data_IF_179503692845
#
_entry.id   IF_179503692845
#
_cell.length_a   1.000
_cell.length_b   1.000
_cell.length_c   1.000
_cell.angle_alpha   90.00
_cell.angle_beta   90.00
_cell.angle_gamma   90.00
#
_symmetry.space_group_name_H-M   'P 1'
#
loop_
_entity.id
_entity.type
_entity.pdbx_description
1 polymer ?
#
# COMPACT_ATOMS: atom_id res chain seq x y z
N UNK A 1 14.87 -0.62 -6.35
CA UNK A 1 14.46 -0.11 -6.40
C UNK A 1 13.13 0.73 -7.00
N UNK A 2 11.81 0.22 -6.52
CA UNK A 2 10.74 0.49 -7.67
C UNK A 2 9.73 1.26 -7.00
N UNK A 3 9.68 2.80 -8.05
CA UNK A 3 9.14 3.64 -7.14
C UNK A 3 7.64 4.36 -7.56
N UNK A 4 6.95 4.84 -6.64
CA UNK A 4 5.61 5.04 -7.33
C UNK A 4 5.44 6.09 -8.20
N UNK A 5 4.52 6.11 -8.93
CA UNK A 5 4.39 6.34 -10.23
C UNK A 5 4.87 7.71 -10.30
N UNK A 6 5.08 8.39 -11.49
CA UNK A 6 5.42 10.19 -12.24
C UNK A 6 4.07 9.95 -11.89
N UNK A 7 3.55 11.74 -11.21
CA UNK A 7 2.07 12.36 -11.30
C UNK A 7 1.63 12.83 -12.00
N UNK A 8 2.32 12.53 -13.38
CA UNK A 8 1.90 13.04 -14.87
C UNK A 8 0.57 11.73 -15.51
N UNK A 9 0.69 10.54 -14.75
CA UNK A 9 -0.35 10.03 -15.65
C UNK A 9 -1.03 9.49 -14.09
N UNK A 10 -2.25 10.05 -14.36
CA UNK A 10 -3.56 9.87 -13.46
C UNK A 10 -4.59 9.69 -15.20
N UNK A 11 -5.59 9.14 -14.54
CA UNK A 11 -7.20 8.98 -15.41
C UNK A 11 -7.98 10.27 -15.08
N UNK A 12 -8.29 10.44 -16.11
CA UNK A 12 -9.66 11.66 -16.45
C UNK A 12 -9.91 12.20 -15.36
N UNK A 13 -10.40 13.24 -14.86
CA UNK A 13 -11.23 13.90 -13.89
C UNK A 13 -12.85 13.34 -13.95
N UNK A 14 -12.78 13.20 -15.20
CA UNK A 14 -14.50 12.54 -15.91
C UNK A 14 -14.26 10.73 -15.19
N UNK A 15 -13.00 10.38 -15.61
CA UNK A 15 -13.36 8.87 -15.28
C UNK A 15 -14.02 8.13 -14.46
N UNK A 16 -15.11 7.18 -14.09
CA UNK A 16 -15.99 6.16 -13.48
C UNK A 16 -15.08 5.93 -12.46
N UNK A 17 -15.48 5.75 -10.87
CA UNK A 17 -14.76 5.25 -10.36
C UNK A 17 -14.63 3.49 -10.33
N UNK A 18 -14.89 2.83 -11.31
CA UNK A 18 -14.32 1.15 -11.50
C UNK A 18 -13.26 1.63 -13.08
N UNK A 19 -13.31 2.68 -13.70
CA UNK A 19 -12.05 3.11 -14.68
C UNK A 19 -11.32 3.60 -14.08
N UNK A 20 -10.77 4.08 -12.95
CA UNK A 20 -9.84 4.72 -12.09
C UNK A 20 -9.22 4.17 -11.07
N UNK A 21 -10.43 3.05 -10.55
CA UNK A 21 -10.04 1.35 -10.07
C UNK A 21 -8.95 0.77 -10.74
N UNK A 22 -9.36 0.60 -11.61
CA UNK A 22 -8.90 -0.25 -12.78
C UNK A 22 -7.43 0.32 -13.16
N UNK A 23 -7.35 1.75 -13.95
CA UNK A 23 -6.01 2.53 -13.57
C UNK A 23 -4.78 2.03 -12.87
N UNK A 24 -5.38 2.11 -11.26
CA UNK A 24 -4.53 2.44 -10.52
C UNK A 24 -4.55 0.45 -10.14
N UNK A 25 -5.01 -0.19 -10.26
CA UNK A 25 -5.27 -1.89 -9.92
C UNK A 25 -3.83 -2.53 -11.33
N UNK A 26 -4.47 -2.20 -12.04
CA UNK A 26 -2.71 -1.92 -13.04
C UNK A 26 -1.72 -1.77 -13.46
N UNK A 27 -1.52 -0.15 -12.47
CA UNK A 27 -0.37 0.28 -12.54
C UNK A 27 0.42 -0.56 -11.42
N UNK A 28 -0.35 -0.95 -10.21
CA UNK A 28 0.22 -1.94 -9.53
C UNK A 28 0.35 -3.21 -9.45
N UNK A 29 -0.17 -3.79 -10.48
CA UNK A 29 0.42 -5.11 -11.50
C UNK A 29 1.72 -4.47 -12.24
N UNK A 30 2.03 -3.61 -12.95
CA UNK A 30 3.00 -3.02 -13.54
C UNK A 30 4.28 -3.04 -12.87
N UNK A 31 4.01 -2.73 -11.62
CA UNK A 31 5.09 -2.36 -10.47
C UNK A 31 5.59 -3.59 -10.03
N UNK A 32 4.66 -4.33 -9.95
CA UNK A 32 4.76 -5.39 -9.11
C UNK A 32 5.81 -6.67 -10.00
N UNK A 33 4.96 -6.79 -10.95
CA UNK A 33 6.04 -7.61 -12.39
C UNK A 33 7.13 -6.72 -12.48
N UNK A 34 7.85 -5.97 -12.37
CA UNK A 34 8.75 -4.71 -12.50
C UNK A 34 9.95 -5.01 -11.09
N UNK A 35 8.93 -5.26 -9.59
CA UNK A 35 9.63 -5.78 -8.56
C UNK A 35 10.22 -7.15 -8.48
N UNK A 36 9.63 -8.23 -9.59
CA UNK A 36 9.85 -9.72 -9.47
C UNK A 36 10.93 -9.65 -10.63
N UNK A 37 10.98 -8.93 -11.61
CA UNK A 37 12.36 -9.46 -12.18
C UNK A 37 13.36 -8.56 -11.91
N UNK A 38 13.39 -7.23 -10.81
CA UNK A 38 14.40 -6.86 -10.53
C UNK A 38 15.08 -7.78 -9.43
N UNK A 39 13.82 -8.23 -8.13
CA UNK A 39 14.60 -9.58 -7.55
C UNK A 39 15.30 -10.85 -7.96
N UNK A 40 14.63 -11.12 -9.37
CA UNK A 40 15.61 -11.96 -9.89
C UNK A 40 16.84 -11.19 -10.42
N UNK A 41 17.10 -10.61 -10.51
CA UNK A 41 18.94 -10.15 -11.04
C UNK A 41 19.51 -9.54 -9.44
N UNK A 42 18.77 -9.18 -8.98
CA UNK A 42 19.38 -8.22 -7.45
C UNK A 42 18.93 -9.13 -5.84
N UNK A 43 18.46 -10.03 -6.03
CA UNK A 43 17.82 -10.83 -5.06
C UNK A 43 16.87 -10.26 -3.97
N UNK A 44 16.89 -9.12 -3.85
CA UNK A 44 15.78 -8.19 -3.18
C UNK A 44 15.42 -7.33 -4.02
N UNK A 45 14.02 -7.12 -4.35
CA UNK A 45 13.63 -5.56 -4.35
C UNK A 45 12.68 -5.34 -3.49
N UNK A 46 13.36 -3.58 -3.35
CA UNK A 46 12.51 -2.71 -2.76
C UNK A 46 11.20 -2.16 -3.35
N UNK A 47 10.10 -1.71 -2.55
CA UNK A 47 8.72 -0.82 -3.70
C UNK A 47 8.93 0.04 -1.81
N UNK A 48 9.32 1.32 -2.53
CA UNK A 48 8.73 2.43 -2.00
C UNK A 48 7.38 2.65 -1.48
N UNK A 49 6.52 1.86 -2.20
CA UNK A 49 4.76 1.54 -1.32
C UNK A 49 4.45 0.44 -0.96
N UNK A 50 3.82 -0.34 -0.26
CA UNK A 50 3.11 -1.54 -0.48
C UNK A 50 2.08 -1.69 -1.97
N UNK A 51 3.02 -3.23 -2.66
CA UNK A 51 2.45 -3.43 -3.88
C UNK A 51 1.08 -3.50 -4.14
N UNK A 52 0.31 -3.98 -2.91
CA UNK A 52 -0.85 -3.82 -3.55
C UNK A 52 -2.01 -2.45 -3.49
N UNK A 53 -1.17 -1.16 -2.48
CA UNK A 53 -1.44 -0.05 -2.48
C UNK A 53 -3.13 0.19 -1.98
N UNK A 54 -4.07 -1.13 -1.66
CA UNK A 54 -5.07 -1.02 -1.02
C UNK A 54 -5.35 -0.20 0.01
N UNK A 55 -4.10 -0.06 1.33
CA UNK A 55 -4.53 0.10 2.49
C UNK A 55 -4.86 1.91 2.05
N UNK A 56 -4.27 2.93 0.97
CA UNK A 56 -4.74 3.90 1.13
C UNK A 56 -6.02 4.28 0.67
N UNK A 57 -6.98 3.61 -0.33
CA UNK A 57 -8.40 3.63 -0.25
C UNK A 57 -9.38 3.63 1.28
N UNK A 58 -8.84 2.26 2.33
CA UNK A 58 -8.88 2.01 3.56
C UNK A 58 -8.82 3.29 3.97
N UNK A 59 -7.57 3.23 4.28
CA UNK A 59 -7.40 4.31 5.18
C UNK A 59 -7.78 5.57 4.96
N UNK A 60 -8.36 5.94 3.91
CA UNK A 60 -9.10 7.33 3.81
C UNK A 60 -10.14 7.10 4.10
N UNK A 61 -11.12 5.68 3.68
CA UNK A 61 -12.69 5.72 4.05
C UNK A 61 -12.71 5.09 5.78
N UNK A 62 -11.64 5.01 6.17
CA UNK A 62 -11.51 4.68 7.75
C UNK A 62 -11.53 5.87 8.30
N UNK A 63 -10.51 7.34 7.58
CA UNK A 63 -10.40 8.52 8.57
C UNK A 63 -11.59 9.12 8.23
N UNK A 64 -13.30 8.98 7.63
CA UNK A 64 -13.96 9.86 6.99
C UNK A 64 -13.83 10.55 5.85
N UNK A 65 -12.77 10.83 5.04
CA UNK A 65 -11.65 11.47 4.20
C UNK A 65 -12.36 10.66 3.18
N UNK A 66 -12.67 9.84 2.67
CA UNK A 66 -12.99 9.35 1.05
C UNK A 66 -14.53 10.02 0.62
N UNK A 67 -14.55 10.30 -0.11
CA UNK A 67 -16.18 10.88 -0.52
C UNK A 67 -16.74 9.64 -1.69
N UNK A 68 -15.42 8.82 -1.90
CA UNK A 68 -16.18 7.32 -2.47
C UNK A 68 -15.72 6.10 -1.73
N UNK A 69 -16.74 6.26 -0.56
CA UNK A 69 -16.76 5.08 0.08
C UNK A 69 -16.71 3.75 -0.94
N UNK A 70 -17.32 3.70 -1.90
CA UNK A 70 -17.12 2.42 -2.58
C UNK A 70 -15.62 2.28 -3.53
N UNK A 71 -14.70 3.04 -3.17
CA UNK A 71 -13.70 3.18 -3.72
C UNK A 71 -12.72 1.95 -3.31
N UNK A 72 -12.91 1.83 -2.34
CA UNK A 72 -12.03 0.70 -1.31
C UNK A 72 -12.54 -0.77 -2.01
N UNK A 73 -14.22 -0.77 -1.97
CA UNK A 73 -14.92 -2.12 -2.37
C UNK A 73 -14.68 -2.48 -3.52
N UNK A 74 -14.71 -1.14 -4.53
CA UNK A 74 -13.90 -1.51 -5.60
C UNK A 74 -12.47 -2.21 -6.33
N UNK A 75 -11.80 -1.29 -5.93
CA UNK A 75 -9.82 -2.00 -5.25
C UNK A 75 -10.10 -3.33 -5.01
N UNK A 76 -10.57 -3.69 -3.84
CA UNK A 76 -10.72 -4.70 -3.25
C UNK A 76 -11.08 -6.10 -3.87
N UNK A 77 -11.68 -5.93 -5.04
CA UNK A 77 -12.70 -7.00 -5.87
C UNK A 77 -11.28 -7.01 -6.89
N UNK A 78 -10.90 -6.30 -7.68
CA UNK A 78 -9.62 -5.85 -8.48
C UNK A 78 -8.19 -6.51 -8.00
N UNK A 79 -8.14 -6.51 -6.88
CA UNK A 79 -6.69 -6.49 -6.53
C UNK A 79 -7.10 -8.26 -5.99
N UNK A 80 -8.25 -8.87 -5.62
CA UNK A 80 -8.06 -10.08 -5.21
C UNK A 80 -8.73 -10.81 -6.36
N UNK A 81 -8.70 -9.99 -7.79
CA UNK A 81 -9.05 -11.15 -9.03
C UNK A 81 -7.14 -10.93 -9.61
N UNK A 82 -6.45 -10.08 -9.09
CA UNK A 82 -5.10 -9.95 -9.49
C UNK A 82 -4.15 -11.03 -9.01
N UNK A 83 -4.64 -11.13 -7.92
CA UNK A 83 -4.02 -12.14 -6.74
C UNK A 83 -4.10 -13.83 -7.10
N UNK A 84 -5.36 -13.85 -7.36
CA UNK A 84 -5.82 -14.87 -7.80
C UNK A 84 -5.44 -15.50 -9.59
N UNK A 85 -4.42 -14.21 -10.57
CA UNK A 85 -4.03 -14.53 -11.15
C UNK A 85 -2.49 -14.64 -11.54
N UNK A 86 -2.21 -13.94 -10.47
CA UNK A 86 -0.71 -14.04 -9.80
C UNK A 86 -0.37 -13.03 -10.62
N UNK A 87 -0.59 -11.71 -11.03
CA UNK A 87 -0.23 -10.56 -11.54
C UNK A 87 0.05 -9.39 -10.13
N UNK A 88 -0.82 -9.76 -9.58
CA UNK A 88 -0.28 -8.65 -8.23
C UNK A 88 0.25 -9.93 -6.49
N UNK A 89 1.02 -9.50 -5.78
CA UNK A 89 1.39 -10.74 -4.69
C UNK A 89 1.41 -9.67 -3.36
N UNK A 90 1.51 -10.16 -2.28
CA UNK A 90 1.36 -9.76 -0.98
C UNK A 90 3.33 -9.78 -0.86
N UNK A 91 3.39 -8.52 -0.28
CA UNK A 91 5.45 -8.23 0.00
C UNK A 91 5.64 -9.33 1.08
N UNK A 92 6.58 -10.20 1.08
CA UNK A 92 7.49 -10.86 1.80
C UNK A 92 7.51 -10.43 3.10
N UNK A 93 8.09 -9.42 3.17
CA UNK A 93 7.88 -8.48 4.23
C UNK A 93 7.30 -6.40 4.43
N UNK A 94 6.84 -6.35 5.30
CA UNK A 94 6.36 -4.52 4.98
C UNK A 94 7.76 -3.83 6.31
N UNK A 95 8.13 -2.88 5.94
CA UNK A 95 8.74 -2.18 7.02
C UNK A 95 7.66 -0.82 6.89
N UNK A 96 6.91 -0.91 8.42
CA UNK A 96 5.70 0.23 8.50
C UNK A 96 6.40 0.94 9.85
N UNK A 97 6.63 1.91 9.09
CA UNK A 97 7.40 2.76 9.99
C UNK A 97 6.34 4.72 10.03
N UNK A 98 6.02 4.36 10.69
CA UNK A 98 4.40 5.75 10.99
C UNK A 98 5.36 6.80 12.26
N UNK A 99 6.02 7.69 11.47
CA UNK A 99 6.58 8.99 12.38
C UNK A 99 5.30 9.91 12.96
N UNK A 100 6.00 10.26 14.49
CA UNK A 100 4.62 11.03 15.11
C UNK A 100 4.52 12.47 14.25
N UNK A 101 3.30 13.01 14.16
CA UNK A 101 2.63 13.94 14.44
C UNK A 101 4.07 15.20 14.60
N UNK A 102 4.44 15.53 15.39
CA UNK A 102 5.64 16.16 15.48
C UNK A 102 6.63 16.06 14.20
N UNK A 103 6.94 14.97 14.38
CA UNK A 103 8.10 14.51 12.86
C UNK A 103 7.61 15.07 11.45
N UNK A 104 6.55 14.61 11.36
CA UNK A 104 5.74 15.14 10.04
C UNK A 104 5.71 16.27 9.89
N UNK A 105 5.28 17.09 10.75
CA UNK A 105 5.39 18.68 10.95
C UNK A 105 6.71 19.24 10.10
N UNK A 106 7.88 18.35 11.08
CA UNK A 106 9.04 19.09 11.12
C UNK A 106 9.52 18.74 9.83
N UNK A 107 9.57 17.85 8.94
CA UNK A 107 9.68 17.66 7.65
C UNK A 107 9.44 18.66 6.58
N UNK A 108 7.90 18.48 7.03
CA UNK A 108 6.92 19.47 6.06
C UNK A 108 7.48 20.61 5.91
N UNK A 109 7.99 21.27 7.43
CA UNK A 109 8.57 22.89 6.93
C UNK A 109 9.98 22.88 6.35
N UNK A 110 10.43 21.99 6.88
CA UNK A 110 12.19 21.47 6.59
C UNK A 110 12.04 21.16 4.64
N UNK A 111 10.92 20.97 4.13
CA UNK A 111 10.80 20.61 2.03
C UNK A 111 10.75 21.81 1.73
N UNK A 112 10.95 22.31 1.19
CA UNK A 112 10.93 23.94 0.09
C UNK A 112 10.15 22.92 -1.54
N UNK A 113 10.50 22.18 -1.32
CA UNK A 113 10.65 21.40 -3.13
C UNK A 113 9.04 20.85 -2.92
N UNK A 114 8.53 20.59 -2.23
CA UNK A 114 7.26 19.70 -2.33
C UNK A 114 5.78 20.71 -1.90
N UNK A 115 4.96 20.81 -2.49
CA UNK A 115 3.60 21.03 -2.14
C UNK A 115 2.78 20.24 -1.92
N UNK A 116 3.14 20.07 -0.70
CA UNK A 116 1.94 19.14 0.25
C UNK A 116 0.58 19.41 0.34
N UNK A 117 -0.22 19.15 -0.67
CA UNK A 117 -1.72 19.78 -0.43
C UNK A 117 -2.54 19.27 0.34
N UNK A 118 -2.35 18.22 0.66
CA UNK A 118 -3.54 17.35 1.59
C UNK A 118 -2.90 16.96 2.89
N UNK A 119 -1.93 17.53 3.49
CA UNK A 119 -1.02 17.20 4.47
C UNK A 119 -1.88 17.07 6.23
N UNK A 120 -2.58 17.70 6.11
CA UNK A 120 -3.52 17.56 7.45
C UNK A 120 -4.32 16.49 7.27
N UNK A 121 -4.73 16.02 5.77
CA UNK A 121 -5.49 14.92 5.86
C UNK A 121 -4.71 13.87 5.76
N UNK A 122 -3.34 13.35 5.72
CA UNK A 122 -2.47 12.61 5.08
C UNK A 122 -2.22 12.18 7.15
N UNK A 123 -2.01 13.69 7.60
CA UNK A 123 -1.64 13.01 9.11
C UNK A 123 -3.24 12.33 9.97
N UNK A 124 -4.08 12.48 9.24
CA UNK A 124 -5.13 11.28 10.36
C UNK A 124 -5.13 10.32 9.43
N UNK A 125 -4.32 10.05 8.51
CA UNK A 125 -4.35 8.36 7.97
C UNK A 125 -2.90 7.66 9.32
N UNK A 126 -2.17 8.17 9.55
CA UNK A 126 -1.57 7.44 10.42
C UNK A 126 -2.20 6.12 11.65
N UNK A 127 -3.20 6.83 12.22
CA UNK A 127 -4.11 5.50 12.32
C UNK A 127 -4.44 4.39 12.21
N UNK A 128 -5.12 4.61 10.96
CA UNK A 128 -5.88 3.72 9.96
C UNK A 128 -4.24 2.82 9.36
N UNK A 129 -3.73 3.57 9.00
CA UNK A 129 -2.58 2.98 8.03
C UNK A 129 -1.37 1.81 9.62
N UNK A 130 -1.86 2.50 10.84
CA UNK A 130 -1.50 1.28 11.34
C UNK A 130 -2.07 -0.39 11.82
N UNK A 131 -3.19 0.42 12.01
CA UNK A 131 -4.53 -0.35 11.98
C UNK A 131 -4.54 -1.30 11.35
N UNK A 132 -4.02 -1.33 9.74
CA UNK A 132 -4.02 -2.16 8.31
C UNK A 132 -2.87 -2.79 8.87
N UNK A 133 -1.99 -2.81 8.99
CA UNK A 133 -0.68 -3.63 8.89
C UNK A 133 -0.73 -4.39 10.36
N UNK A 134 -1.34 -3.80 11.33
CA UNK A 134 -1.66 -4.82 12.63
C UNK A 134 -2.78 -6.04 12.18
N UNK A 135 -3.80 -5.70 11.71
CA UNK A 135 -4.09 -6.38 10.90
C UNK A 135 -3.67 -7.90 9.70
N UNK A 136 -3.10 -7.38 9.12
CA UNK A 136 -2.26 -8.51 8.20
C UNK A 136 -0.99 -9.05 9.14
N UNK A 137 -0.28 -8.41 10.14
CA UNK A 137 0.08 -8.99 11.29
C UNK A 137 -0.22 -9.75 11.97
N UNK A 138 -1.34 -10.07 12.20
CA UNK A 138 -1.93 -10.70 13.22
C UNK A 138 -2.91 -11.54 12.53
N UNK A 139 -2.71 -12.48 11.15
CA UNK A 139 -3.09 -13.88 10.52
C UNK A 139 -1.63 -13.58 9.21
N UNK A 140 -0.51 -13.17 9.85
CA UNK A 140 0.80 -13.81 9.27
C UNK A 140 1.87 -13.36 10.29
N UNK A 141 2.08 -13.46 11.68
CA UNK A 141 3.06 -12.59 12.53
C UNK A 141 4.35 -12.47 11.69
N UNK A 142 4.75 -11.85 12.12
CA UNK A 142 6.58 -11.31 11.35
C UNK A 142 6.45 -11.24 10.08
N UNK A 143 5.43 -10.66 9.16
CA UNK A 143 5.30 -10.21 7.84
C UNK A 143 5.38 -8.86 7.97
N UNK A 144 5.28 -7.88 8.94
CA UNK A 144 5.38 -6.66 9.47
C UNK A 144 6.49 -6.28 10.12
N UNK A 145 7.18 -5.44 9.98
CA UNK A 145 8.21 -4.52 11.04
C UNK A 145 7.64 -3.29 11.40
N UNK A 146 8.06 -2.90 12.38
CA UNK A 146 7.93 -1.48 12.84
C UNK A 146 8.69 -0.39 12.93
N UNK A 147 9.89 -0.91 12.90
CA UNK A 147 11.18 -0.50 12.57
C UNK A 147 12.28 -0.76 11.72
N UNK A 148 12.55 0.35 10.81
CA UNK A 148 13.62 -0.08 9.74
C UNK A 148 14.74 -0.96 9.92
N UNK A 149 14.72 -2.40 9.54
CA UNK A 149 15.63 -3.43 9.50
C UNK A 149 17.09 -2.63 9.53
N UNK A 150 17.58 -2.29 10.98
CA UNK A 150 19.50 -2.47 10.49
C UNK A 150 20.64 -3.14 9.59
N UNK A 151 19.96 -4.51 9.22
CA UNK A 151 20.50 -5.49 9.01
C UNK A 151 19.78 -5.80 7.46
N UNK A 152 20.48 -6.18 6.39
CA UNK A 152 19.91 -6.55 5.34
C UNK A 152 18.89 -7.57 5.38
N UNK A 153 17.60 -7.35 4.77
CA UNK A 153 16.58 -8.61 4.68
C UNK A 153 17.03 -9.69 4.47
N UNK A 154 17.60 -10.58 4.87
CA UNK A 154 17.84 -12.06 4.72
C UNK A 154 16.57 -12.53 4.60
N UNK A 155 15.23 -11.97 3.90
CA UNK A 155 14.22 -12.45 3.65
C UNK A 155 13.74 -13.74 3.59
N UNK A 156 12.96 -14.86 4.61
CA UNK A 156 12.51 -15.61 4.35
C UNK A 156 11.16 -15.62 3.13
N UNK A 157 11.80 -15.53 1.91
CA UNK A 157 10.24 -15.97 0.96
C UNK A 157 8.99 -16.59 1.48
N UNK A 158 8.18 -15.52 1.59
CA UNK A 158 6.83 -16.58 1.97
C UNK A 158 5.79 -16.36 0.39
N UNK A 159 4.97 -17.10 0.62
CA UNK A 159 3.67 -16.94 -0.19
C UNK A 159 3.14 -15.84 -0.47
N UNK A 160 3.43 -14.93 -1.95
CA UNK A 160 2.94 -13.88 -2.32
C UNK A 160 1.02 -13.80 -2.80
N UNK A 161 0.91 -15.11 -3.01
CA UNK A 161 0.03 -14.92 -3.70
C UNK A 161 -1.56 -15.84 -2.89
N UNK A 162 -1.50 -16.16 -1.79
CA UNK A 162 -2.57 -16.54 -0.81
C UNK A 162 -3.60 -15.61 -0.31
N UNK A 163 -4.20 -16.08 -1.49
CA UNK A 163 -5.91 -15.66 -1.69
C UNK A 163 -6.52 -15.98 -0.09
N UNK A 164 -6.72 -16.80 0.97
CA UNK A 164 -6.88 -17.38 2.37
C UNK A 164 -6.16 -16.41 3.12
N UNK A 165 -5.37 -16.31 3.37
CA UNK A 165 -4.23 -14.97 3.84
C UNK A 165 -4.83 -13.78 3.80
N UNK A 166 -5.25 -13.55 2.25
CA UNK A 166 -5.52 -11.92 1.79
C UNK A 166 -6.96 -11.86 2.77
N UNK A 167 -7.95 -12.90 2.25
CA UNK A 167 -9.28 -12.93 3.04
C UNK A 167 -9.53 -13.06 4.72
N UNK A 168 -8.35 -13.70 4.89
CA UNK A 168 -8.17 -13.51 6.07
C UNK A 168 -7.75 -12.15 7.02
N UNK A 169 -6.86 -11.42 6.46
CA UNK A 169 -6.09 -10.10 6.61
C UNK A 169 -7.31 -9.16 5.98
N UNK A 170 -8.27 -9.15 5.12
CA UNK A 170 -9.48 -8.47 4.78
C UNK A 170 -10.51 -8.16 5.58
N UNK A 171 -11.22 -9.90 6.33
CA UNK A 171 -11.59 -10.13 7.40
C UNK A 171 -11.46 -9.30 8.89
N UNK A 172 -9.79 -8.70 9.07
CA UNK A 172 -9.73 -8.59 10.08
C UNK A 172 -9.66 -7.16 10.50
N UNK A 173 -9.52 -6.57 9.30
CA UNK A 173 -9.81 -5.03 9.51
C UNK A 173 -11.38 -4.34 9.87
N UNK A 174 -10.97 -3.30 10.92
CA UNK A 174 -12.03 -2.27 11.49
C UNK A 174 -12.88 -2.38 10.23
N UNK A 175 -14.48 -2.02 10.27
CA UNK A 175 -15.66 -1.80 9.46
C UNK A 175 -15.41 0.23 9.16
N UNK A 176 -15.19 0.03 8.17
CA UNK A 176 -15.59 1.30 7.64
C UNK A 176 -16.85 2.14 6.95
#
# INVERSE_FOLDING_TARGET
MVCELDGHLRPDDAASLEETSRFWVRRNEERWAEAVHDEGAQRIAVCDTDPLKLHYAWTLARAGLDAKADAFTCQLTLIRDSLKRKTLGIADLVACVVPSESVLRTHRAGDATRTRRNFEEHVLLAVPLKEWYEALNSVDPGRVVWEWPEEPLSGKRRERYDLDLFDAWMDRLPTV
#
